data_IF_376474084497
#
_entry.id   IF_376474084497
#
_cell.length_a   1.000
_cell.length_b   1.000
_cell.length_c   1.000
_cell.angle_alpha   90.00
_cell.angle_beta   90.00
_cell.angle_gamma   90.00
#
_symmetry.space_group_name_H-M   'P 1'
#
loop_
_entity.id
_entity.type
_entity.pdbx_description
1 polymer ?
#
# COMPACT_ATOMS: atom_id res chain seq x y z
N UNK A 1 7.60 11.11 6.01
CA UNK A 1 7.01 11.69 4.71
C UNK A 1 6.16 13.40 4.49
N UNK A 2 5.48 13.40 5.77
CA UNK A 2 4.48 15.00 5.94
C UNK A 2 5.88 16.05 5.76
N UNK A 3 6.74 16.21 6.49
CA UNK A 3 7.47 17.13 6.20
C UNK A 3 8.54 17.18 5.36
N UNK A 4 8.73 15.69 4.75
CA UNK A 4 10.18 16.01 3.60
C UNK A 4 8.97 16.00 2.47
N UNK A 5 8.09 15.35 2.01
CA UNK A 5 7.76 15.43 1.04
C UNK A 5 7.46 16.88 0.02
N UNK A 6 6.80 17.54 1.19
CA UNK A 6 6.17 18.99 0.12
C UNK A 6 7.77 19.64 0.15
N UNK A 7 9.01 19.86 0.09
CA UNK A 7 10.07 19.83 0.31
C UNK A 7 10.44 19.80 -1.39
N UNK A 8 10.08 18.58 -1.81
CA UNK A 8 10.55 17.89 -2.99
C UNK A 8 9.55 17.95 -4.07
N UNK A 9 8.76 18.96 -4.01
CA UNK A 9 7.48 19.32 -4.39
C UNK A 9 6.28 17.97 -4.76
N UNK A 10 6.95 16.78 -3.57
CA UNK A 10 5.06 16.30 -3.57
C UNK A 10 4.27 16.41 -2.52
N UNK A 11 3.07 15.81 -2.62
CA UNK A 11 2.08 16.02 -1.68
C UNK A 11 1.95 14.43 -0.47
N UNK A 12 1.89 15.05 0.61
CA UNK A 12 1.73 14.33 2.09
C UNK A 12 0.11 14.50 2.02
N UNK A 13 -0.79 13.24 2.40
CA UNK A 13 -2.35 13.83 2.96
C UNK A 13 -2.10 12.91 3.59
N UNK A 14 -2.87 13.23 4.64
CA UNK A 14 -3.35 12.09 6.16
C UNK A 14 -4.85 12.19 6.04
N UNK A 15 -5.57 11.12 5.43
CA UNK A 15 -6.79 11.13 5.21
C UNK A 15 -6.87 10.07 6.72
N UNK A 16 -8.61 10.78 6.69
CA UNK A 16 -9.54 9.86 7.86
C UNK A 16 -9.59 8.58 8.04
N UNK A 17 -9.38 7.69 7.35
CA UNK A 17 -9.14 5.98 7.38
C UNK A 17 -7.81 5.47 5.94
N UNK A 18 -8.00 4.35 5.84
CA UNK A 18 -7.46 3.60 4.88
C UNK A 18 -8.42 3.41 3.65
N UNK A 19 -9.80 3.34 3.73
CA UNK A 19 -10.36 3.27 2.61
C UNK A 19 -10.83 4.76 1.79
N UNK A 20 -10.43 5.87 2.26
CA UNK A 20 -10.51 7.15 2.12
C UNK A 20 -8.51 7.45 1.24
N UNK A 21 -7.87 6.73 2.25
CA UNK A 21 -6.41 7.18 1.84
C UNK A 21 -6.22 5.85 0.48
N UNK A 22 -6.58 4.78 0.14
CA UNK A 22 -6.27 4.67 -0.89
C UNK A 22 -7.11 5.11 -2.14
N UNK A 23 -8.98 5.28 -1.96
CA UNK A 23 -9.56 6.33 -2.89
C UNK A 23 -8.74 7.58 -3.65
N UNK A 24 -7.69 7.74 -2.47
CA UNK A 24 -7.34 9.66 -3.10
C UNK A 24 -6.36 9.26 -3.74
N UNK A 25 -5.26 8.02 -3.41
CA UNK A 25 -4.33 7.72 -4.02
C UNK A 25 -4.33 7.37 -5.69
N UNK A 26 -6.05 6.80 -6.12
CA UNK A 26 -6.06 6.39 -7.29
C UNK A 26 -6.33 7.24 -8.05
N UNK A 27 -7.13 8.07 -7.20
CA UNK A 27 -7.99 9.52 -7.94
C UNK A 27 -6.36 10.58 -8.31
N UNK A 28 -5.47 10.58 -7.62
CA UNK A 28 -4.24 11.31 -7.93
C UNK A 28 -3.57 10.70 -9.09
N UNK A 29 -3.75 9.40 -9.07
CA UNK A 29 -2.92 8.19 -10.11
C UNK A 29 -3.51 8.54 -11.56
N UNK A 30 -4.55 8.44 -11.27
CA UNK A 30 -5.23 8.91 -12.58
C UNK A 30 -5.18 10.36 -13.29
N UNK A 31 -4.55 11.25 -12.19
CA UNK A 31 -3.91 12.79 -13.07
C UNK A 31 -2.86 12.27 -13.25
N UNK A 32 -2.39 11.44 -13.41
CA UNK A 32 -0.73 11.24 -13.97
C UNK A 32 0.53 11.44 -13.00
N UNK A 33 0.03 10.96 -11.60
CA UNK A 33 1.12 11.51 -10.98
C UNK A 33 1.71 9.65 -10.09
N UNK A 34 2.65 9.90 -9.42
CA UNK A 34 3.06 8.72 -8.95
C UNK A 34 2.80 8.58 -7.68
N UNK A 35 2.52 7.65 -7.28
CA UNK A 35 1.27 7.87 -5.62
C UNK A 35 2.04 6.08 -4.88
N UNK A 36 2.00 6.44 -3.47
CA UNK A 36 2.20 5.83 -2.38
C UNK A 36 1.68 6.09 -1.42
N UNK A 37 1.00 4.92 -0.80
CA UNK A 37 0.54 4.61 0.77
C UNK A 37 1.37 3.49 1.24
N UNK A 38 1.16 3.43 2.60
CA UNK A 38 1.75 2.83 3.45
C UNK A 38 0.88 2.33 4.48
N UNK A 39 0.64 1.23 4.87
CA UNK A 39 -0.16 0.83 6.15
C UNK A 39 0.56 -0.27 6.40
N UNK A 40 -0.44 -1.57 7.24
CA UNK A 40 -0.41 -2.52 7.56
C UNK A 40 -1.45 -3.56 8.06
N UNK A 41 -1.50 -4.41 8.46
CA UNK A 41 -2.82 -5.85 8.06
C UNK A 41 -4.13 -5.31 8.05
N UNK A 42 -4.35 -4.78 9.38
CA UNK A 42 -5.78 -4.22 9.39
C UNK A 42 -6.04 -3.08 8.25
N UNK A 43 -5.10 -2.43 7.93
CA UNK A 43 -5.50 -0.87 7.25
C UNK A 43 -5.34 -1.67 5.51
N UNK A 44 -4.80 -2.39 5.86
CA UNK A 44 -4.35 -3.25 4.43
C UNK A 44 -5.76 -4.08 3.85
N UNK A 45 -6.35 -4.67 5.11
CA UNK A 45 -8.04 -5.15 4.71
C UNK A 45 -8.62 -3.98 4.27
N UNK A 46 -8.47 -3.03 4.74
CA UNK A 46 -9.61 -2.02 4.28
C UNK A 46 -9.37 -1.43 3.11
N UNK A 47 -8.35 -2.02 1.89
CA UNK A 47 -7.99 -1.10 0.71
C UNK A 47 -8.04 -2.65 0.18
N UNK A 48 -8.93 -3.74 0.23
CA UNK A 48 -9.19 -4.65 -0.56
C UNK A 48 -9.82 -4.18 -1.58
N UNK A 49 -10.76 -3.81 -1.17
CA UNK A 49 -12.00 -3.21 -2.71
C UNK A 49 -11.49 -2.34 -3.66
N UNK A 50 -11.16 -1.51 -2.86
CA UNK A 50 -10.29 -0.12 -3.73
C UNK A 50 -9.18 -1.37 -4.43
N UNK A 51 -8.70 -1.77 -4.13
CA UNK A 51 -7.33 -2.25 -4.76
C UNK A 51 -7.81 -3.01 -6.04
N UNK A 52 -8.97 -3.94 -6.03
CA UNK A 52 -9.47 -4.71 -6.74
C UNK A 52 -9.94 -3.52 -8.00
N UNK A 53 -10.81 -2.55 -7.50
CA UNK A 53 -10.74 -1.54 -8.31
C UNK A 53 -9.53 -0.77 -9.58
N UNK A 54 -8.63 -0.65 -8.55
CA UNK A 54 -7.53 -0.04 -9.28
C UNK A 54 -7.07 -0.72 -10.28
N UNK A 55 -6.97 -2.41 -10.32
CA UNK A 55 -6.02 -3.73 -10.19
C UNK A 55 -7.42 -3.81 -12.25
N UNK A 56 -8.89 -3.44 -11.75
CA UNK A 56 -9.54 -3.76 -13.19
C UNK A 56 -9.40 -2.35 -13.80
N UNK A 57 -9.26 -1.35 -13.44
CA UNK A 57 -9.05 0.12 -14.30
C UNK A 57 -7.93 0.62 -14.59
N UNK A 58 -6.61 -0.58 -14.54
CA UNK A 58 -5.68 -0.30 -14.46
C UNK A 58 -4.56 0.91 -13.97
N UNK A 59 -4.55 0.61 -13.31
CA UNK A 59 -4.51 2.29 -12.22
C UNK A 59 -2.82 2.12 -11.21
N UNK A 60 -1.88 2.59 -12.05
CA UNK A 60 -0.51 1.83 -11.41
C UNK A 60 -0.36 3.03 -9.86
N UNK A 61 -0.32 2.20 -9.23
CA UNK A 61 0.10 2.37 -7.57
C UNK A 61 0.89 1.50 -6.72
N UNK A 62 1.47 2.27 -5.99
CA UNK A 62 2.36 1.41 -4.92
C UNK A 62 1.56 1.13 -2.99
N UNK A 63 1.45 -0.12 -2.41
CA UNK A 63 0.78 0.10 -1.08
C UNK A 63 2.55 -0.65 -0.69
N UNK A 64 3.07 0.04 0.51
CA UNK A 64 3.81 -0.54 1.44
C UNK A 64 3.40 -1.26 2.70
N UNK A 65 2.50 -2.47 2.94
CA UNK A 65 2.53 -3.29 3.85
C UNK A 65 3.59 -3.60 4.26
N UNK A 66 3.24 -2.80 5.77
CA UNK A 66 4.80 -3.52 6.87
C UNK A 66 3.81 -3.90 8.04
N UNK A 67 4.39 -5.50 7.71
CA UNK A 67 3.64 -6.60 8.24
C UNK A 67 4.05 -6.75 9.87
N UNK A 68 3.05 -6.77 10.66
CA UNK A 68 3.04 -6.95 12.08
C UNK A 68 2.34 -7.90 12.69
N UNK A 69 2.40 -8.31 13.91
CA UNK A 69 1.64 -10.01 14.12
C UNK A 69 0.14 -9.28 14.20
N UNK A 70 -0.04 -10.32 13.71
CA UNK A 70 -2.09 -10.46 13.28
C UNK A 70 -2.58 -11.32 14.10
N UNK A 71 -3.92 -11.76 14.23
CA UNK A 71 -4.91 -11.58 13.37
C UNK A 71 -5.31 -10.11 14.26
N UNK A 72 -6.27 -9.19 13.73
CA UNK A 72 -7.08 -8.11 13.81
C UNK A 72 -5.99 -6.82 13.95
N UNK A 73 -6.26 -6.56 15.45
CA UNK A 73 -5.41 -5.76 16.45
C UNK A 73 -4.05 -6.44 16.33
N UNK A 74 -3.49 -7.46 16.65
CA UNK A 74 -2.54 -8.38 17.00
C UNK A 74 -1.57 -7.87 17.82
N UNK A 75 -0.67 -7.68 17.22
CA UNK A 75 0.72 -7.70 18.29
C UNK A 75 0.93 -6.07 17.46
N UNK A 76 0.81 -4.95 17.53
CA UNK A 76 1.05 -3.92 17.11
C UNK A 76 2.37 -3.95 17.22
N UNK A 77 3.11 -3.95 17.69
CA UNK A 77 4.79 -4.03 18.18
C UNK A 77 6.02 -4.61 17.87
N UNK A 78 5.15 -5.79 17.30
CA UNK A 78 5.84 -7.08 16.93
C UNK A 78 5.99 -7.50 15.75
N UNK A 79 6.94 -7.28 14.88
CA UNK A 79 7.09 -8.15 13.31
C UNK A 79 6.62 -9.48 12.88
N UNK A 80 5.62 -9.57 12.32
CA UNK A 80 5.47 -10.98 11.55
C UNK A 80 5.14 -11.28 9.60
N UNK A 81 5.27 -11.89 9.29
CA UNK A 81 5.27 -12.44 7.95
C UNK A 81 3.75 -12.75 7.57
N UNK A 82 2.92 -12.69 8.58
CA UNK A 82 1.40 -13.44 7.91
C UNK A 82 0.70 -13.13 6.78
N UNK A 83 1.16 -11.69 6.16
CA UNK A 83 -0.35 -11.30 5.14
C UNK A 83 0.50 -11.43 4.05
N UNK A 84 1.48 -12.47 3.78
CA UNK A 84 1.99 -13.00 2.05
C UNK A 84 0.42 -13.06 1.50
N UNK A 85 -0.26 -13.96 2.03
CA UNK A 85 -1.46 -14.52 0.84
C UNK A 85 -2.76 -13.58 1.03
N UNK A 86 -2.79 -12.58 1.74
CA UNK A 86 -3.65 -11.81 1.41
C UNK A 86 -3.04 -10.54 0.66
N UNK A 87 -1.40 -10.25 0.47
CA UNK A 87 -0.75 -9.26 -0.42
C UNK A 87 -1.13 -9.82 -1.84
N UNK A 88 -0.93 -11.56 -2.27
CA UNK A 88 -1.61 -12.05 -3.31
C UNK A 88 -2.99 -12.16 -3.54
N UNK A 89 -3.59 -12.29 -2.87
CA UNK A 89 -5.23 -12.94 -3.36
C UNK A 89 -5.97 -12.16 -2.42
N UNK A 90 -6.42 -11.10 -1.44
CA UNK A 90 -6.68 -10.60 -0.98
C UNK A 90 -8.13 -9.70 -1.41
N UNK A 91 -8.16 -9.55 -2.36
CA UNK A 91 -9.17 -8.84 -2.73
C UNK A 91 -10.17 -10.36 -4.13
N UNK A 92 -11.58 -9.65 -4.15
CA UNK A 92 -11.70 -10.64 -4.78
C UNK A 92 -11.83 -10.57 -6.45
N UNK A 93 -12.58 -12.02 -7.42
CA UNK A 93 -12.15 -11.88 -8.39
C UNK A 93 -10.57 -12.35 -8.73
N UNK A 94 -10.98 -12.73 -9.99
CA UNK A 94 -9.45 -12.63 -10.57
C UNK A 94 -8.47 -11.68 -11.19
N UNK A 95 -7.56 -11.36 -10.51
CA UNK A 95 -6.29 -9.87 -10.72
C UNK A 95 -5.30 -10.27 -10.81
N UNK A 96 -4.21 -9.73 -11.68
CA UNK A 96 -2.84 -9.34 -11.65
C UNK A 96 -2.65 -9.01 -10.25
N UNK A 97 -1.32 -9.26 -9.40
CA UNK A 97 -0.74 -8.46 -8.56
C UNK A 97 0.74 -9.01 -8.75
N UNK A 98 1.70 -7.58 -8.54
CA UNK A 98 2.57 -7.73 -8.35
C UNK A 98 3.05 -7.84 -6.58
N UNK A 99 3.64 -8.71 -6.20
CA UNK A 99 3.68 -8.65 -4.72
C UNK A 99 5.63 -8.79 -4.78
N UNK A 100 6.06 -7.63 -4.26
CA UNK A 100 8.05 -8.15 -3.55
C UNK A 100 7.74 -8.05 -2.34
N UNK A 101 8.53 -9.20 -1.45
CA UNK A 101 8.71 -9.30 -0.64
C UNK A 101 10.71 -8.58 0.20
N UNK A 102 10.63 -7.36 -0.12
CA UNK A 102 12.22 -7.26 0.13
C UNK A 102 12.80 -7.50 1.69
N UNK A 103 14.36 -7.92 1.61
CA UNK A 103 14.32 -8.70 3.07
C UNK A 103 15.30 -7.45 3.91
N UNK A 104 16.26 -6.62 3.24
CA UNK A 104 16.77 -5.89 4.06
C UNK A 104 16.98 -4.08 3.38
N UNK A 105 17.19 -3.13 4.29
CA UNK A 105 17.03 -1.72 3.91
C UNK A 105 17.32 -1.43 2.45
N UNK A 106 18.54 -1.43 1.89
CA UNK A 106 18.65 -2.10 0.47
C UNK A 106 17.71 -1.94 -0.56
N UNK A 107 17.37 -3.19 -0.36
CA UNK A 107 16.19 -3.70 -1.21
C UNK A 107 15.33 -3.08 -1.17
N UNK A 108 14.78 -2.70 0.10
CA UNK A 108 13.51 -1.66 0.33
C UNK A 108 13.65 -0.63 -0.60
N UNK A 109 14.93 0.36 -0.49
CA UNK A 109 15.18 1.30 -1.62
C UNK A 109 14.72 1.47 -2.57
N UNK A 110 15.28 0.18 -3.48
CA UNK A 110 15.24 0.16 -4.59
C UNK A 110 13.96 -0.93 -4.85
N UNK A 111 13.43 -1.57 -4.28
CA UNK A 111 11.87 -2.13 -5.22
C UNK A 111 10.79 -1.21 -4.97
N UNK A 112 10.88 0.22 -4.25
CA UNK A 112 10.12 1.21 -3.71
C UNK A 112 10.21 2.36 -4.97
N UNK A 113 12.19 2.64 -5.03
CA UNK A 113 12.06 3.68 -5.99
C UNK A 113 12.17 3.25 -7.89
N UNK A 114 12.31 1.82 -7.68
CA UNK A 114 12.83 1.35 -9.24
C UNK A 114 11.54 0.92 -9.80
N UNK A 115 10.49 0.84 -9.75
CA UNK A 115 9.55 0.90 -10.48
C UNK A 115 8.72 1.84 -10.67
#
# INVERSE_FOLDING_TARGET
MAKTLPKHGGVFVQMEDEIASIGAIIGASLSGKKVLTATSGPGFSLKQENLGAAMMAEVPLVILNVMRGGPSTGLPTRPAQSDVMQARWGTHGDHPVIVLTPAFPKEIFFSTVGL
#
